data_IF_265419766070
#
_entry.id   IF_265419766070
#
_cell.length_a   1.000
_cell.length_b   1.000
_cell.length_c   1.000
_cell.angle_alpha   90.00
_cell.angle_beta   90.00
_cell.angle_gamma   90.00
#
_symmetry.space_group_name_H-M   'P 1'
#
loop_
_entity.id
_entity.type
_entity.pdbx_description
1 polymer ?
#
# COMPACT_ATOMS: atom_id res chain seq x y z
N UNK A 1 10.65 16.63 5.57
CA UNK A 1 9.41 17.18 5.33
C UNK A 1 8.04 16.77 5.55
N UNK A 2 7.11 16.98 5.03
CA UNK A 2 5.81 15.80 5.13
C UNK A 2 5.03 15.02 4.17
N UNK A 3 4.91 13.85 3.69
CA UNK A 3 4.29 13.07 2.62
C UNK A 3 2.52 12.87 3.14
N UNK A 4 2.09 12.55 1.96
CA UNK A 4 0.73 12.31 2.17
C UNK A 4 0.29 10.76 1.02
N UNK A 5 0.07 10.04 1.87
CA UNK A 5 -0.26 8.63 0.92
C UNK A 5 -1.70 7.93 0.68
N UNK A 6 -2.14 7.93 0.02
CA UNK A 6 -3.84 7.91 -0.12
C UNK A 6 -4.01 6.71 -0.98
N UNK A 7 -4.81 5.77 -1.34
CA UNK A 7 -5.20 4.58 -2.38
C UNK A 7 -5.92 5.54 -3.46
N UNK A 8 -5.91 5.39 -4.52
CA UNK A 8 -7.01 5.58 -5.53
C UNK A 8 -7.86 5.54 -5.11
N UNK A 9 -8.84 4.37 -4.67
CA UNK A 9 -10.19 4.37 -4.50
C UNK A 9 -10.62 3.57 -5.72
N UNK A 10 -11.76 3.28 -5.26
CA UNK A 10 -12.28 2.14 -6.43
C UNK A 10 -13.33 3.31 -7.46
N UNK A 11 -13.46 1.88 -8.50
CA UNK A 11 -13.98 2.58 -10.08
C UNK A 11 -13.15 3.65 -10.68
N UNK A 12 -11.79 3.51 -10.58
CA UNK A 12 -10.73 4.22 -11.57
C UNK A 12 -10.72 3.48 -12.93
N UNK A 13 -10.99 4.58 -13.40
CA UNK A 13 -10.67 3.96 -15.13
C UNK A 13 -10.23 2.86 -15.84
N UNK A 14 -8.80 2.70 -14.86
CA UNK A 14 -7.99 1.49 -15.37
C UNK A 14 -8.25 0.33 -14.60
N UNK A 15 -8.98 0.02 -13.37
CA UNK A 15 -9.45 -0.79 -12.30
C UNK A 15 -8.58 -1.17 -11.62
N UNK A 16 -7.33 -0.12 -11.41
CA UNK A 16 -5.97 -0.39 -10.83
C UNK A 16 -5.73 -0.33 -9.01
N UNK A 17 -4.68 -0.82 -8.53
CA UNK A 17 -4.61 -0.41 -7.14
C UNK A 17 -3.71 0.71 -7.28
N UNK A 18 -4.00 1.57 -7.30
CA UNK A 18 -2.54 2.93 -7.52
C UNK A 18 -2.55 3.14 -6.03
N UNK A 19 -1.36 2.99 -5.46
CA UNK A 19 -0.68 4.63 -4.39
C UNK A 19 0.02 5.59 -4.95
N UNK A 20 -0.84 6.65 -4.19
CA UNK A 20 -0.56 8.29 -4.43
C UNK A 20 0.40 8.21 -3.29
N UNK A 21 1.74 9.09 -3.50
CA UNK A 21 2.64 10.12 -2.33
C UNK A 21 2.44 11.50 -3.43
N UNK A 22 2.30 12.23 -2.36
CA UNK A 22 2.29 13.71 -2.38
C UNK A 22 3.30 14.64 -1.76
N UNK A 23 3.49 15.52 -1.71
CA UNK A 23 4.25 16.86 -0.47
C UNK A 23 3.03 17.24 -0.12
N UNK A 24 2.90 17.01 0.88
CA UNK A 24 1.65 17.63 2.21
C UNK A 24 1.85 19.54 1.90
N UNK A 25 2.72 19.92 1.87
CA UNK A 25 2.47 21.28 1.42
C UNK A 25 1.85 22.27 0.22
N UNK A 26 2.55 21.20 -0.92
CA UNK A 26 2.08 21.75 -2.73
C UNK A 26 0.98 20.88 -3.20
N UNK A 27 1.15 19.51 -2.62
CA UNK A 27 -0.05 18.31 -3.76
C UNK A 27 1.13 18.13 -4.76
N UNK A 28 2.47 18.23 -4.77
CA UNK A 28 2.94 17.69 -6.05
C UNK A 28 3.27 16.37 -5.91
N UNK A 29 3.27 15.65 -6.89
CA UNK A 29 3.13 14.17 -6.85
C UNK A 29 4.71 13.73 -6.74
N UNK A 30 4.85 12.66 -5.77
CA UNK A 30 6.34 12.75 -4.95
C UNK A 30 6.53 10.84 -6.05
N UNK A 31 5.63 10.37 -6.06
CA UNK A 31 5.02 8.82 -6.63
C UNK A 31 3.89 8.83 -6.90
N UNK A 32 3.64 7.89 -8.16
CA UNK A 32 2.39 7.29 -8.35
C UNK A 32 2.84 5.71 -8.47
N UNK A 33 2.40 4.91 -7.92
CA UNK A 33 2.71 3.31 -7.98
C UNK A 33 1.60 2.65 -8.55
N UNK A 34 1.42 2.02 -9.67
CA UNK A 34 0.64 0.53 -9.65
C UNK A 34 1.17 -0.34 -9.11
N UNK A 35 0.53 -0.95 -8.30
CA UNK A 35 0.96 -1.89 -7.03
C UNK A 35 1.04 -3.54 -8.00
N UNK A 36 -0.59 -3.64 -8.30
CA UNK A 36 -0.56 -5.18 -9.74
C UNK A 36 0.64 -5.04 -10.28
N UNK A 37 1.27 -4.07 -11.33
CA UNK A 37 1.90 -4.17 -12.28
C UNK A 37 3.60 -4.01 -11.36
N UNK A 38 3.76 -3.94 -10.25
CA UNK A 38 5.04 -3.94 -9.53
C UNK A 38 5.09 -5.17 -8.86
N UNK A 39 4.51 -6.10 -8.75
CA UNK A 39 4.09 -7.33 -8.35
C UNK A 39 3.38 -8.37 -9.58
N UNK A 40 3.88 -9.16 -10.23
CA UNK A 40 4.10 -10.16 -11.35
C UNK A 40 2.76 -11.04 -10.44
N UNK A 41 1.62 -11.23 -10.79
CA UNK A 41 0.50 -12.30 -10.83
C UNK A 41 0.20 -12.02 -9.45
N UNK A 42 0.15 -10.77 -8.48
CA UNK A 42 -0.28 -10.41 -7.86
C UNK A 42 -1.87 -10.31 -7.80
N UNK A 43 -2.28 -9.74 -8.97
CA UNK A 43 -3.76 -8.96 -9.41
C UNK A 43 -4.73 -10.19 -10.41
N UNK A 44 -5.76 -10.31 -10.50
CA UNK A 44 -6.24 -11.20 -11.95
C UNK A 44 -6.87 -9.65 -12.66
N UNK A 45 -6.27 -9.31 -14.03
CA UNK A 45 -6.26 -8.00 -14.38
C UNK A 45 -7.71 -8.42 -15.74
N UNK A 46 -8.36 -9.13 -15.17
CA UNK A 46 -9.55 -9.14 -15.38
C UNK A 46 -11.02 -8.71 -14.15
N UNK A 47 -10.87 -8.89 -13.28
CA UNK A 47 -11.44 -8.24 -12.68
C UNK A 47 -10.86 -6.64 -11.86
N UNK A 48 -12.28 -5.76 -11.35
CA UNK A 48 -11.99 -4.44 -11.07
C UNK A 48 -10.71 -4.72 -9.61
N UNK A 49 -10.27 -3.43 -9.40
CA UNK A 49 -9.42 -3.15 -8.21
C UNK A 49 -9.24 -1.99 -7.59
N UNK A 50 -8.96 -1.62 -6.70
CA UNK A 50 -8.53 0.26 -6.20
C UNK A 50 -8.18 -0.11 -4.95
N UNK A 51 -7.08 0.81 -4.92
CA UNK A 51 -6.35 0.96 -3.65
C UNK A 51 -7.30 1.04 -1.94
N UNK A 52 -7.29 0.69 -1.16
CA UNK A 52 -8.32 1.29 0.28
C UNK A 52 -7.64 2.45 1.12
N UNK A 53 -7.85 1.85 2.15
CA UNK A 53 -7.41 2.44 3.31
C UNK A 53 -5.76 2.25 3.96
N UNK A 54 -4.75 2.79 4.09
CA UNK A 54 -3.35 3.46 3.74
C UNK A 54 -3.24 3.62 5.17
N UNK A 55 -2.34 2.92 5.66
CA UNK A 55 -1.29 3.55 7.13
C UNK A 55 0.01 3.35 6.41
N UNK A 56 0.78 4.39 6.86
CA UNK A 56 2.54 4.54 7.20
C UNK A 56 2.85 4.41 8.43
N UNK A 57 3.81 3.70 8.76
CA UNK A 57 4.61 3.60 10.20
C UNK A 57 6.17 3.43 9.75
N UNK A 58 6.64 3.39 10.72
CA UNK A 58 8.14 3.15 10.93
C UNK A 58 7.93 2.18 11.53
N UNK A 59 9.50 0.95 10.39
CA UNK A 59 9.38 -0.70 10.89
C UNK A 59 10.08 -0.55 12.49
N UNK A 60 10.72 -0.03 12.77
CA UNK A 60 11.83 0.11 13.97
C UNK A 60 10.94 0.98 15.33
N UNK A 61 9.30 1.53 15.48
CA UNK A 61 8.54 2.04 16.46
C UNK A 61 9.68 3.02 17.32
N UNK A 62 10.72 3.85 16.53
CA UNK A 62 11.24 4.73 17.70
C UNK A 62 10.53 5.73 17.33
N UNK A 63 10.32 6.55 18.16
CA UNK A 63 9.55 7.75 18.65
C UNK A 63 10.38 8.50 17.63
N UNK A 64 9.85 9.74 16.93
CA UNK A 64 10.91 10.48 16.27
C UNK A 64 11.07 9.66 14.44
N UNK A 65 11.50 8.87 14.94
CA UNK A 65 12.04 8.21 13.10
C UNK A 65 10.70 8.69 12.10
N UNK A 66 11.19 8.88 11.12
CA UNK A 66 10.45 9.13 9.90
C UNK A 66 9.61 7.51 9.11
N UNK A 67 8.25 7.84 8.78
CA UNK A 67 7.38 6.55 8.20
C UNK A 67 8.59 6.19 7.14
N UNK A 68 8.74 4.84 6.93
CA UNK A 68 9.44 3.86 6.29
C UNK A 68 8.52 2.97 5.21
N UNK A 69 8.10 2.83 5.92
CA UNK A 69 6.30 1.68 5.30
C UNK A 69 5.38 2.15 5.43
N UNK A 70 4.61 1.66 4.36
CA UNK A 70 3.08 2.28 4.03
C UNK A 70 2.48 0.76 3.81
N UNK A 71 1.05 0.16 4.16
CA UNK A 71 0.69 -0.64 4.00
C UNK A 71 -0.89 -0.33 3.64
N UNK A 72 -1.17 -1.50 2.53
CA UNK A 72 -2.68 -1.07 2.44
C UNK A 72 -3.26 -1.98 1.84
N UNK A 73 -4.89 -2.22 2.03
CA UNK A 73 -5.54 -3.14 1.35
C UNK A 73 -5.98 -2.75 -0.19
N UNK A 74 -6.49 -4.15 -1.04
CA UNK A 74 -7.25 -3.88 -2.10
C UNK A 74 -8.79 -4.32 -1.97
N UNK A 75 -9.76 -4.20 -3.58
CA UNK A 75 -10.61 -4.87 -3.38
C UNK A 75 -10.70 -6.34 -4.18
N UNK A 76 -9.07 -6.79 -4.51
CA UNK A 76 -8.79 -8.40 -4.64
C UNK A 76 -8.77 -8.71 -3.65
N UNK A 77 -8.34 -8.18 -2.00
CA UNK A 77 -7.84 -9.16 -1.25
C UNK A 77 -6.42 -8.95 -0.89
N UNK A 78 -5.58 -8.02 -1.71
CA UNK A 78 -4.24 -8.35 -1.27
C UNK A 78 -3.92 -7.33 -0.03
N UNK A 79 -3.02 -7.54 0.39
CA UNK A 79 -2.33 -6.71 1.41
C UNK A 79 -0.83 -6.57 1.23
N UNK A 80 -1.02 -5.56 0.71
CA UNK A 80 0.45 -4.53 0.19
C UNK A 80 1.30 -4.07 1.33
N UNK A 81 2.68 -4.04 1.00
CA UNK A 81 3.79 -3.28 1.57
C UNK A 81 4.51 -2.43 0.46
N UNK A 82 4.60 -1.34 0.55
CA UNK A 82 5.81 -0.48 0.06
C UNK A 82 6.34 -0.06 0.96
N UNK A 83 8.27 0.03 0.72
CA UNK A 83 9.13 0.81 1.09
C UNK A 83 9.34 1.63 0.76
N UNK A 84 9.36 2.82 1.98
CA UNK A 84 9.52 3.90 1.37
C UNK A 84 10.66 4.66 2.06
N UNK A 85 11.80 3.87 2.49
CA UNK A 85 12.34 4.15 2.84
C UNK A 85 13.91 4.78 1.95
N UNK A 86 13.65 4.92 1.11
CA UNK A 86 14.47 5.22 -0.04
C UNK A 86 14.43 7.29 -0.17
N UNK A 87 14.96 7.91 -0.49
CA UNK A 87 15.33 9.02 -0.49
C UNK A 87 14.57 9.67 -1.74
N UNK A 88 14.59 8.60 -2.73
CA UNK A 88 14.60 8.70 -4.01
C UNK A 88 13.04 8.19 -4.07
N UNK A 89 11.70 8.75 -4.90
CA UNK A 89 11.02 8.13 -4.30
C UNK A 89 10.37 7.18 -5.95
N UNK A 90 11.41 6.77 -6.83
CA UNK A 90 11.73 5.97 -7.88
C UNK A 90 12.29 4.83 -7.45
N UNK A 91 13.00 4.90 -6.20
CA UNK A 91 13.66 3.34 -5.37
C UNK A 91 12.87 2.69 -4.66
N UNK A 92 11.73 3.71 -4.19
CA UNK A 92 10.46 2.29 -3.41
C UNK A 92 10.01 1.07 -4.27
N UNK A 93 9.86 0.10 -3.53
CA UNK A 93 9.68 -1.13 -3.65
C UNK A 93 8.33 -1.98 -2.95
N UNK A 94 7.70 -2.15 -3.32
CA UNK A 94 6.88 -2.96 -3.70
C UNK A 94 6.45 -4.42 -3.14
N UNK A 95 5.94 -4.96 -2.02
CA UNK A 95 5.73 -6.42 -1.79
C UNK A 95 4.35 -6.59 -1.75
N UNK A 96 3.96 -7.71 -2.19
CA UNK A 96 2.63 -8.49 -1.88
C UNK A 96 2.92 -9.55 -0.27
N UNK A 97 2.12 -8.84 0.66
CA UNK A 97 2.32 -9.67 1.98
C UNK A 97 1.53 -10.68 1.72
N UNK A 98 0.30 -10.39 1.40
CA UNK A 98 -1.07 -11.63 1.60
C UNK A 98 -2.07 -11.71 0.60
N UNK A 99 -2.83 -12.29 0.38
CA UNK A 99 -3.86 -12.38 -0.37
C UNK A 99 -5.31 -13.52 0.17
N UNK A 100 -6.02 -11.96 1.36
CA UNK A 100 -7.43 -12.60 2.14
C UNK A 100 -8.35 -13.52 1.15
N UNK A 101 -8.50 -14.48 1.60
CA UNK A 101 -9.68 -15.72 0.93
C UNK A 101 -10.64 -16.08 1.50
N UNK A 102 -11.54 -16.74 1.61
CA UNK A 102 -12.18 -17.41 2.30
C UNK A 102 -11.92 -19.17 2.06
N UNK A 103 -12.79 -19.74 3.01
CA UNK A 103 -11.97 -21.01 2.75
C UNK A 103 -12.58 -21.73 1.72
N UNK A 104 -13.54 -21.40 1.03
CA UNK A 104 -13.82 -21.56 -0.30
C UNK A 104 -12.69 -20.93 -1.83
N UNK A 105 -11.79 -20.45 -1.28
CA UNK A 105 -10.67 -19.84 -1.85
C UNK A 105 -11.05 -18.83 -2.54
N UNK A 106 -12.38 -18.18 -2.35
CA UNK A 106 -12.93 -16.60 -3.05
C UNK A 106 -12.12 -15.63 -2.22
N UNK A 107 -11.97 -14.36 -3.13
CA UNK A 107 -10.73 -13.06 -2.49
C UNK A 107 -11.56 -12.44 -1.31
N UNK A 108 -11.26 -12.13 -0.54
CA UNK A 108 -11.49 -10.93 0.44
C UNK A 108 -11.32 -9.32 0.37
N UNK A 109 -12.22 -8.46 -0.61
CA UNK A 109 -11.73 -7.11 -0.21
C UNK A 109 -11.36 -6.72 0.61
N UNK A 110 -10.00 -6.08 0.53
CA UNK A 110 -9.87 -5.04 2.37
C UNK A 110 -10.22 -3.85 2.14
N UNK A 111 -11.06 -3.37 2.75
CA UNK A 111 -11.50 -1.65 2.53
C UNK A 111 -10.98 -0.52 3.42
N UNK A 112 -10.90 -1.66 5.16
CA UNK A 112 -10.55 -0.98 6.04
C UNK A 112 -8.84 -0.25 5.83
N UNK A 113 -8.68 0.68 6.86
CA UNK A 113 -7.12 0.78 7.00
C UNK A 113 -6.26 -0.49 7.93
N UNK A 114 -5.57 -1.23 7.47
CA UNK A 114 -4.68 -1.98 8.13
C UNK A 114 -4.63 -1.28 9.11
N UNK A 115 -4.17 -2.29 10.67
CA UNK A 115 -3.63 -1.75 12.06
C UNK A 115 -2.62 -2.44 12.03
N UNK A 116 -0.92 -1.51 12.64
CA UNK A 116 0.40 -1.98 12.54
C UNK A 116 1.07 -1.94 14.12
N UNK A 117 1.75 -3.07 14.52
CA UNK A 117 2.01 -3.35 15.88
C UNK A 117 3.97 -3.88 15.34
N UNK A 118 4.08 -3.59 16.11
CA UNK A 118 5.72 -4.33 16.22
C UNK A 118 5.34 -5.82 16.74
N UNK A 119 6.23 -6.76 15.97
CA UNK A 119 6.42 -8.14 16.09
C UNK A 119 6.85 -7.95 17.61
N UNK A 120 5.95 -9.39 18.55
CA UNK A 120 6.57 -9.21 20.23
C UNK A 120 8.04 -9.90 20.50
N UNK A 121 8.57 -10.20 19.15
CA UNK A 121 10.11 -10.43 19.14
C UNK A 121 10.88 -9.08 18.81
N UNK A 122 10.44 -8.24 18.34
CA UNK A 122 11.20 -7.23 17.75
C UNK A 122 11.93 -6.42 19.04
N UNK A 123 13.49 -6.17 19.05
CA UNK A 123 14.17 -6.34 19.95
C UNK A 123 13.91 -4.33 19.92
#
# INVERSE_FOLDING_TARGET
GFAVFFGNGYNSPNQSDVLYAVKAGSGTLLRKIDLCAAVAGACDASLPNGLSGVVAANANGLLGSPADMVYAGDLQGNLWAVNVSNSNPASWTVRLLFTARDASGNRQPITTTPTVTLNPNYP
#
